data_IF_917547262632
#
_entry.id   IF_917547262632
#
_cell.length_a   1.000
_cell.length_b   1.000
_cell.length_c   1.000
_cell.angle_alpha   90.00
_cell.angle_beta   90.00
_cell.angle_gamma   90.00
#
_symmetry.space_group_name_H-M   'P 1'
#
loop_
_entity.id
_entity.type
_entity.pdbx_description
1 polymer ?
#
# COMPACT_ATOMS: atom_id res chain seq x y z
N UNK A 1 -10.03 -8.54 -11.52
CA UNK A 1 -10.67 -9.22 -12.49
C UNK A 1 -9.95 -8.72 -13.81
N UNK A 2 -9.91 -7.68 -14.32
CA UNK A 2 -9.03 -7.49 -15.76
C UNK A 2 -7.38 -8.30 -15.69
N UNK A 3 -6.80 -8.22 -14.65
CA UNK A 3 -6.07 -9.21 -14.29
C UNK A 3 -5.49 -10.77 -14.82
N UNK A 4 -6.46 -11.36 -14.86
CA UNK A 4 -7.12 -12.84 -15.23
C UNK A 4 -7.63 -13.25 -16.34
N UNK A 5 -8.46 -11.77 -17.15
CA UNK A 5 -8.97 -11.71 -18.03
C UNK A 5 -7.99 -11.56 -19.19
N UNK A 6 -7.17 -10.32 -18.70
CA UNK A 6 -5.78 -10.31 -19.69
C UNK A 6 -5.02 -11.27 -19.83
N UNK A 7 -4.51 -12.07 -19.14
CA UNK A 7 -3.70 -13.27 -18.90
C UNK A 7 -4.23 -14.61 -19.50
N UNK A 8 -5.70 -14.37 -19.63
CA UNK A 8 -6.33 -15.18 -20.44
C UNK A 8 -6.58 -14.76 -22.11
N UNK A 9 -6.25 -14.02 -22.23
CA UNK A 9 -6.30 -13.12 -23.73
C UNK A 9 -6.77 -14.35 -24.78
N UNK A 10 -4.91 -14.73 -25.09
CA UNK A 10 -4.68 -16.03 -25.80
C UNK A 10 -5.79 -17.32 -25.60
N UNK A 11 -6.01 -17.66 -24.93
CA UNK A 11 -7.00 -18.86 -24.41
C UNK A 11 -8.25 -18.30 -24.86
N UNK A 12 -8.85 -17.09 -24.25
CA UNK A 12 -10.43 -16.42 -25.02
C UNK A 12 -10.37 -16.65 -26.36
N UNK A 13 -9.39 -16.35 -27.03
CA UNK A 13 -8.86 -15.79 -28.69
C UNK A 13 -9.06 -17.27 -29.28
N UNK A 14 -8.50 -18.20 -28.63
CA UNK A 14 -8.44 -19.22 -29.44
C UNK A 14 -9.96 -20.31 -29.28
N UNK A 15 -10.28 -20.41 -28.21
CA UNK A 15 -11.84 -20.52 -28.44
C UNK A 15 -12.97 -19.96 -28.98
N UNK A 16 -12.68 -18.63 -29.24
CA UNK A 16 -13.80 -18.03 -29.96
C UNK A 16 -13.68 -18.29 -31.52
N UNK A 17 -11.89 -18.57 -31.44
CA UNK A 17 -11.59 -18.63 -33.15
C UNK A 17 -12.02 -20.01 -33.49
N UNK A 18 -11.98 -21.32 -32.71
CA UNK A 18 -12.52 -22.75 -32.70
C UNK A 18 -14.00 -22.71 -33.40
N UNK A 19 -14.18 -23.18 -34.27
CA UNK A 19 -15.65 -23.26 -35.03
C UNK A 19 -16.18 -24.47 -34.53
N UNK A 20 -15.58 -25.48 -34.31
CA UNK A 20 -15.75 -26.63 -33.36
C UNK A 20 -16.53 -26.34 -32.24
N UNK A 21 -16.01 -25.63 -31.11
CA UNK A 21 -16.39 -25.15 -30.09
C UNK A 21 -17.28 -23.95 -29.58
N UNK A 22 -17.16 -22.71 -30.61
CA UNK A 22 -17.58 -21.51 -30.73
C UNK A 22 -18.26 -21.38 -32.21
N UNK A 23 -20.04 -21.07 -32.29
CA UNK A 23 -20.43 -20.89 -33.46
C UNK A 23 -19.97 -18.95 -33.93
N UNK A 24 -19.90 -18.99 -35.11
CA UNK A 24 -19.64 -18.11 -35.59
C UNK A 24 -20.50 -16.67 -35.32
N UNK A 25 -21.99 -16.68 -35.21
CA UNK A 25 -22.78 -15.58 -34.07
C UNK A 25 -22.00 -15.23 -33.23
N UNK A 26 -21.67 -16.25 -32.06
CA UNK A 26 -21.59 -16.21 -30.75
C UNK A 26 -19.94 -15.47 -30.77
N UNK A 27 -18.85 -15.77 -31.68
CA UNK A 27 -17.95 -15.43 -31.34
C UNK A 27 -17.98 -13.94 -31.69
N UNK A 28 -18.52 -13.68 -32.98
CA UNK A 28 -18.78 -11.81 -33.48
C UNK A 28 -19.03 -11.46 -32.12
N UNK A 29 -20.29 -11.78 -30.86
CA UNK A 29 -20.58 -11.38 -30.10
C UNK A 29 -19.89 -11.01 -28.81
N UNK A 30 -19.28 -11.90 -28.62
CA UNK A 30 -18.12 -12.14 -27.54
C UNK A 30 -16.83 -11.60 -27.52
N UNK A 31 -16.26 -11.36 -28.80
CA UNK A 31 -15.10 -10.86 -29.35
C UNK A 31 -14.62 -9.56 -28.95
N UNK A 32 -13.65 -9.77 -27.97
CA UNK A 32 -13.38 -8.36 -28.26
C UNK A 32 -12.39 -7.09 -28.59
N UNK A 33 -12.65 -6.11 -28.83
CA UNK A 33 -11.91 -5.29 -30.12
C UNK A 33 -10.33 -5.36 -28.96
N UNK A 34 -9.39 -5.16 -30.04
CA UNK A 34 -7.66 -4.92 -29.41
C UNK A 34 -8.28 -3.26 -28.53
N UNK A 35 -8.61 -2.89 -29.49
CA UNK A 35 -8.71 -1.09 -28.14
C UNK A 35 -9.38 -1.50 -26.53
N UNK A 36 -10.11 -2.32 -26.55
CA UNK A 36 -10.55 -2.88 -25.20
C UNK A 36 -9.73 -3.81 -24.72
N UNK A 37 -8.81 -4.42 -25.06
CA UNK A 37 -7.69 -5.36 -24.71
C UNK A 37 -6.73 -4.20 -23.99
N UNK A 38 -6.66 -3.08 -24.92
CA UNK A 38 -5.95 -2.48 -24.35
C UNK A 38 -5.83 -1.55 -23.39
N UNK A 39 -7.19 -1.17 -23.41
CA UNK A 39 -8.25 -0.29 -22.13
C UNK A 39 -8.12 -1.30 -21.08
N UNK A 40 -8.41 -2.48 -21.05
CA UNK A 40 -7.89 -2.96 -19.96
C UNK A 40 -6.71 -3.42 -18.94
N UNK A 41 -5.37 -2.94 -20.18
CA UNK A 41 -4.19 -3.56 -19.57
C UNK A 41 -4.14 -1.65 -19.04
N UNK A 42 -3.92 -0.89 -19.26
CA UNK A 42 -3.85 0.03 -18.96
C UNK A 42 -4.81 0.91 -17.86
N UNK A 43 -5.87 -0.02 -17.53
CA UNK A 43 -6.38 1.06 -16.38
C UNK A 43 -6.28 -0.58 -15.41
N UNK A 44 -6.02 -1.63 -15.36
CA UNK A 44 -5.40 -2.51 -14.63
C UNK A 44 -4.61 -2.16 -13.06
N UNK A 45 -3.40 -1.52 -13.02
CA UNK A 45 -2.43 -1.08 -12.56
C UNK A 45 -3.30 0.17 -12.01
N UNK A 46 -4.14 0.92 -12.13
CA UNK A 46 -4.72 2.00 -11.14
C UNK A 46 -5.66 1.56 -10.45
N UNK A 47 -6.43 0.14 -10.96
CA UNK A 47 -7.37 -0.50 -10.24
C UNK A 47 -6.61 -1.12 -9.16
N UNK A 48 -5.47 -1.93 -9.29
CA UNK A 48 -4.41 -2.57 -8.42
C UNK A 48 -3.97 -1.69 -7.46
N UNK A 49 -3.67 0.01 -7.90
CA UNK A 49 -3.37 0.77 -6.36
C UNK A 49 -4.76 0.69 -5.59
N UNK A 50 -6.18 1.10 -6.02
CA UNK A 50 -7.36 0.92 -5.07
C UNK A 50 -7.00 0.00 -4.59
N UNK A 51 -6.46 -1.27 -5.12
CA UNK A 51 -7.21 -2.41 -4.31
C UNK A 51 -6.28 -2.16 -3.18
N UNK A 52 -5.02 -2.19 -3.25
CA UNK A 52 -4.05 -2.35 -2.45
C UNK A 52 -4.30 -1.13 -0.89
N UNK A 53 -4.52 -0.22 -1.70
CA UNK A 53 -5.18 1.18 -0.70
C UNK A 53 -6.45 0.54 0.43
N UNK A 54 -7.38 -0.16 -0.82
CA UNK A 54 -8.22 -0.50 0.10
C UNK A 54 -8.15 -1.96 1.52
N UNK A 55 -7.36 -2.93 0.86
CA UNK A 55 -6.83 -3.71 1.52
C UNK A 55 -6.44 -3.83 2.78
N UNK A 56 -5.32 -2.57 2.70
CA UNK A 56 -4.38 -1.86 3.48
C UNK A 56 -5.80 -1.47 4.97
N UNK A 57 -6.55 -0.75 4.71
CA UNK A 57 -7.77 0.07 5.19
C UNK A 57 -8.66 -0.94 5.73
N UNK A 58 -9.10 -2.26 5.36
CA UNK A 58 -9.83 -3.63 5.67
C UNK A 58 -9.32 -4.43 6.44
N UNK A 59 -7.68 -4.50 6.20
CA UNK A 59 -7.28 -5.29 6.72
C UNK A 59 -6.88 -4.50 8.61
N UNK A 60 -6.99 -3.86 8.48
CA UNK A 60 -7.16 -2.87 10.31
C UNK A 60 -8.33 -3.61 11.37
N UNK A 61 -7.91 -3.32 12.22
CA UNK A 61 -9.80 -3.95 12.61
C UNK A 61 -10.02 -2.54 13.31
N UNK A 62 -9.50 -1.56 13.63
CA UNK A 62 -10.26 -0.39 13.86
C UNK A 62 -9.27 0.67 13.09
N UNK A 63 -10.04 1.28 11.79
CA UNK A 63 -9.69 2.15 11.21
C UNK A 63 -9.67 3.46 11.30
N UNK A 64 -8.10 3.89 11.95
CA UNK A 64 -7.87 5.83 12.53
C UNK A 64 -8.07 6.20 11.18
N UNK A 65 -8.48 7.58 11.28
CA UNK A 65 -8.43 8.80 11.03
C UNK A 65 -6.65 8.81 10.54
N UNK A 66 -5.88 8.61 11.46
CA UNK A 66 -4.51 8.57 10.73
C UNK A 66 -4.18 7.75 9.92
N UNK A 67 -4.82 6.65 9.65
CA UNK A 67 -4.48 5.78 8.73
C UNK A 67 -5.41 6.32 7.26
N UNK A 68 -6.20 6.81 7.23
CA UNK A 68 -7.38 6.76 5.69
C UNK A 68 -7.15 8.15 5.48
N UNK A 69 -6.42 9.04 6.21
CA UNK A 69 -5.80 10.48 5.63
C UNK A 69 -4.58 10.35 4.74
N UNK A 70 -3.85 10.06 5.11
CA UNK A 70 -2.53 9.43 4.48
C UNK A 70 -2.45 8.89 3.26
N UNK A 71 -3.29 7.33 3.58
CA UNK A 71 -3.05 6.84 2.29
C UNK A 71 -4.09 7.52 1.37
N UNK A 72 -5.60 7.87 1.60
CA UNK A 72 -6.05 8.46 0.45
C UNK A 72 -5.63 9.61 -0.03
N UNK A 73 -4.72 10.66 0.62
CA UNK A 73 -3.95 11.46 0.24
C UNK A 73 -3.28 10.93 -0.53
N UNK A 74 -2.19 10.04 -0.30
CA UNK A 74 -0.84 9.28 -1.45
C UNK A 74 -1.87 8.75 -2.70
N UNK A 75 -3.06 8.48 -2.56
CA UNK A 75 -3.95 8.11 -3.91
C UNK A 75 -3.92 8.92 -4.78
N UNK A 76 -4.38 9.95 -4.38
CA UNK A 76 -4.63 11.76 -4.92
C UNK A 76 -3.90 11.84 -5.76
N UNK A 77 -2.41 12.14 -4.51
CA UNK A 77 -1.23 13.02 -5.31
C UNK A 77 -0.11 12.61 -5.46
N UNK A 78 0.00 11.20 -5.10
CA UNK A 78 0.84 10.44 -5.92
C UNK A 78 0.26 9.09 -7.09
N UNK A 79 -0.80 8.69 -6.76
CA UNK A 79 -0.88 7.34 -7.43
C UNK A 79 -2.04 7.48 -8.86
N UNK A 80 -2.60 8.52 -8.62
CA UNK A 80 -3.71 8.94 -9.50
C UNK A 80 -3.59 10.16 -9.98
N UNK A 81 -1.88 10.79 -9.90
CA UNK A 81 -1.61 11.91 -10.70
C UNK A 81 -1.82 11.76 -12.33
N UNK A 82 -2.14 12.43 -13.39
CA UNK A 82 -1.56 12.60 -14.46
C UNK A 82 -0.76 12.25 -14.88
N UNK A 83 -0.32 11.42 -15.81
CA UNK A 83 1.11 10.65 -16.51
C UNK A 83 0.90 11.17 -18.32
N UNK A 84 1.85 11.72 -18.56
CA UNK A 84 2.32 11.76 -20.29
C UNK A 84 1.78 10.12 -20.80
N UNK A 85 2.02 8.93 -20.25
CA UNK A 85 1.94 8.07 -20.59
C UNK A 85 0.03 7.44 -20.68
N UNK A 86 -0.46 8.08 -20.04
CA UNK A 86 -1.94 7.75 -19.66
C UNK A 86 -2.85 7.90 -20.96
N UNK A 87 -3.81 6.64 -21.10
CA UNK A 87 -4.85 6.95 -22.26
C UNK A 87 -5.45 8.04 -22.24
N UNK A 88 -6.64 8.94 -22.79
CA UNK A 88 -7.56 9.38 -22.53
C UNK A 88 -8.34 9.17 -21.55
N UNK A 89 -8.82 7.64 -21.52
CA UNK A 89 -9.56 7.32 -20.88
C UNK A 89 -9.42 6.80 -19.42
N UNK A 90 -7.83 6.46 -19.36
CA UNK A 90 -7.15 6.45 -17.64
C UNK A 90 -6.92 7.53 -17.13
N UNK A 91 -6.68 8.61 -17.99
CA UNK A 91 -7.01 10.10 -17.80
C UNK A 91 -7.94 10.32 -16.77
N UNK A 92 -8.86 10.19 -18.18
CA UNK A 92 -10.74 10.44 -17.29
C UNK A 92 -11.14 10.15 -16.24
N UNK A 93 -10.42 8.27 -16.03
CA UNK A 93 -10.82 7.95 -14.82
C UNK A 93 -10.10 8.35 -13.95
N UNK A 94 -8.88 8.63 -13.80
CA UNK A 94 -8.03 9.01 -12.75
C UNK A 94 -8.45 10.27 -12.16
N UNK A 95 -8.77 11.50 -13.21
CA UNK A 95 -9.70 12.22 -12.35
C UNK A 95 -10.85 12.54 -11.99
N UNK A 96 -11.72 11.82 -12.43
CA UNK A 96 -12.87 11.35 -11.94
C UNK A 96 -12.61 10.66 -10.18
N UNK A 97 -11.82 9.68 -10.32
CA UNK A 97 -11.73 9.09 -8.62
C UNK A 97 -11.32 10.12 -7.93
N UNK A 98 -10.41 10.99 -8.23
CA UNK A 98 -9.40 12.08 -7.70
C UNK A 98 -10.70 13.08 -7.37
N UNK A 99 -11.36 13.52 -8.34
CA UNK A 99 -12.64 14.32 -7.50
C UNK A 99 -13.45 13.68 -6.48
N UNK A 100 -13.94 12.43 -6.73
CA UNK A 100 -14.78 11.76 -6.03
C UNK A 100 -14.18 11.59 -4.71
N UNK A 101 -12.77 11.24 -4.17
CA UNK A 101 -12.14 11.16 -2.88
C UNK A 101 -11.53 12.17 -2.85
N UNK A 102 -11.32 13.74 -3.17
CA UNK A 102 -11.47 15.19 -2.60
C UNK A 102 -12.47 15.59 -1.99
N UNK A 103 -13.71 15.34 -2.63
CA UNK A 103 -14.70 15.73 -2.00
C UNK A 103 -15.12 14.96 -0.68
N UNK A 104 -15.15 13.64 -0.81
CA UNK A 104 -15.49 13.20 0.37
C UNK A 104 -14.87 13.14 1.68
N UNK A 105 -13.30 13.25 1.28
CA UNK A 105 -12.58 13.97 2.36
C UNK A 105 -12.79 15.12 2.88
N UNK A 106 -13.10 15.98 1.94
CA UNK A 106 -13.10 17.43 2.33
C UNK A 106 -11.49 18.20 2.18
N UNK A 107 -10.61 17.30 1.12
CA UNK A 107 -9.77 17.91 1.40
C UNK A 107 -9.56 19.28 0.43
N UNK A 108 -9.34 20.10 1.01
CA UNK A 108 -9.69 21.65 0.16
C UNK A 108 -8.01 21.66 -0.50
N UNK A 109 -8.50 22.16 -1.94
CA UNK A 109 -7.51 21.72 -3.03
C UNK A 109 -6.24 22.34 -2.38
N UNK A 110 -4.89 21.67 -1.89
CA UNK A 110 -3.84 22.28 -1.42
C UNK A 110 -3.30 22.81 0.16
N UNK A 111 -4.52 22.22 0.73
CA UNK A 111 -3.91 22.46 2.55
C UNK A 111 -3.75 21.40 2.90
N UNK A 112 -3.04 21.09 3.21
CA UNK A 112 -2.48 19.73 4.11
C UNK A 112 -2.34 21.01 5.64
N UNK A 113 -3.35 20.10 6.48
CA UNK A 113 -3.60 20.70 7.84
C UNK A 113 -1.95 20.00 8.21
N UNK A 114 -1.00 20.57 8.40
CA UNK A 114 0.59 19.88 9.11
C UNK A 114 0.73 19.23 9.74
N UNK A 115 -0.52 19.51 11.02
CA UNK A 115 -0.41 18.80 12.29
C UNK A 115 -0.68 17.31 12.24
N UNK A 116 -1.72 16.57 10.66
CA UNK A 116 -1.80 15.02 10.95
C UNK A 116 0.02 14.59 10.96
N UNK A 117 0.27 15.30 9.48
CA UNK A 117 1.47 14.86 9.44
C UNK A 117 2.43 14.48 10.53
N UNK A 118 2.98 15.54 11.39
CA UNK A 118 3.65 15.43 12.41
C UNK A 118 3.49 14.97 13.10
N UNK A 119 2.10 14.43 13.88
CA UNK A 119 1.70 13.69 14.57
C UNK A 119 1.93 12.14 13.75
N UNK A 120 1.78 11.80 12.58
CA UNK A 120 1.90 10.72 12.55
C UNK A 120 3.17 10.28 12.48
N UNK A 121 3.97 11.23 11.58
CA UNK A 121 5.47 10.93 12.00
C UNK A 121 6.33 11.25 13.67
N UNK A 122 5.71 11.14 14.68
CA UNK A 122 6.17 11.20 15.73
C UNK A 122 5.45 9.86 16.69
N UNK A 123 4.30 9.69 15.98
CA UNK A 123 3.26 8.32 16.52
C UNK A 123 4.11 7.01 16.27
N UNK A 124 4.45 7.28 14.37
CA UNK A 124 5.34 5.93 14.11
C UNK A 124 6.67 5.61 15.00
N UNK A 125 7.91 6.71 14.63
CA UNK A 125 8.45 6.78 15.80
C UNK A 125 8.52 6.54 17.48
N UNK A 126 7.44 6.46 18.07
CA UNK A 126 6.96 6.34 19.40
C UNK A 126 6.70 4.63 19.28
N UNK A 127 6.09 4.08 18.37
CA UNK A 127 5.75 2.52 18.36
C UNK A 127 7.04 1.77 17.91
N UNK A 128 7.88 2.16 17.82
CA UNK A 128 9.23 1.95 17.60
C UNK A 128 10.00 1.36 18.96
N UNK A 129 9.56 2.07 20.13
CA UNK A 129 10.27 2.45 21.14
C UNK A 129 9.85 1.32 22.42
N UNK A 130 8.55 0.94 22.31
CA UNK A 130 7.71 0.03 23.11
C UNK A 130 8.45 -1.48 22.90
N UNK A 131 9.81 -2.23 22.41
CA UNK A 131 10.27 -3.45 22.89
C UNK A 131 11.16 -2.84 23.79
N UNK A 132 10.70 -3.76 25.15
CA UNK A 132 12.20 -3.43 26.40
C UNK A 132 13.28 -4.40 25.96
N UNK A 133 14.20 -3.89 26.20
CA UNK A 133 15.16 -4.77 26.46
C UNK A 133 15.58 -5.89 26.97
N UNK A 134 16.40 -6.88 26.68
CA UNK A 134 16.24 -8.37 27.49
C UNK A 134 17.17 -8.00 28.76
N UNK A 135 16.42 -8.01 29.57
CA UNK A 135 17.32 -8.31 31.09
C UNK A 135 18.21 -9.28 31.45
N UNK A 136 19.70 -8.00 30.74
CA UNK A 136 20.98 -8.85 31.06
C UNK A 136 20.96 -8.94 32.55
N UNK A 137 21.31 -10.19 33.16
CA UNK A 137 21.72 -10.55 34.14
C UNK A 137 22.96 -10.28 34.74
N UNK A 138 23.18 -8.99 35.25
CA UNK A 138 24.06 -8.95 36.02
C UNK A 138 24.62 -9.69 36.89
N UNK A 139 25.78 -10.39 36.50
CA UNK A 139 26.13 -11.66 37.40
C UNK A 139 27.43 -10.56 37.99
N UNK A 140 27.23 -10.14 39.12
CA UNK A 140 28.10 -9.59 39.99
C UNK A 140 28.99 -10.71 40.18
N UNK A 141 30.39 -10.76 40.48
CA UNK A 141 31.65 -11.50 40.32
C UNK A 141 32.02 -10.76 41.63
N UNK A 142 31.63 -11.78 42.81
CA UNK A 142 32.70 -11.85 44.37
C UNK A 142 33.69 -12.37 44.26
N UNK A 143 34.64 -11.13 44.22
CA UNK A 143 35.96 -11.53 44.80
C UNK A 143 35.75 -12.00 46.05
N UNK A 144 35.77 -12.56 46.70
CA UNK A 144 35.98 -12.62 48.05
C UNK A 144 37.88 -13.24 48.52
N UNK A 145 38.19 -13.06 49.56
CA UNK A 145 39.12 -13.18 50.41
C UNK A 145 40.16 -14.19 49.80
N UNK A 146 41.17 -13.65 50.76
CA UNK A 146 42.79 -14.81 51.18
C UNK A 146 44.26 -13.22 51.21
N UNK A 147 44.23 -13.00 52.09
CA UNK A 147 44.57 -12.66 53.59
C UNK A 147 46.08 -12.59 53.60
N UNK A 148 46.57 -12.09 54.72
CA UNK A 148 47.50 -11.87 55.08
C UNK A 148 48.15 -10.58 55.50
N UNK A 149 48.15 -10.41 56.85
CA UNK A 149 49.41 -10.57 57.63
C UNK A 149 50.22 -9.14 57.54
N UNK A 150 49.97 -7.91 58.84
CA UNK A 150 51.00 -7.38 60.22
C UNK A 150 51.14 -5.97 59.52
N UNK A 151 51.31 -4.81 59.95
CA UNK A 151 51.37 -5.22 61.77
C UNK A 151 51.37 -3.38 62.00
N UNK A 152 50.95 -3.30 63.31
CA UNK A 152 50.79 -2.22 63.97
C UNK A 152 52.01 -1.94 64.25
N UNK A 153 53.00 -0.37 64.42
CA UNK A 153 53.40 0.14 65.49
C UNK A 153 54.02 1.93 64.97
N UNK A 154 53.61 2.55 65.68
CA UNK A 154 54.20 3.78 65.99
C UNK A 154 55.22 4.32 64.87
N UNK A 155 55.02 5.45 64.47
CA UNK A 155 55.72 6.58 64.96
C UNK A 155 55.01 8.27 64.25
#
# INVERSE_FOLDING_TARGET
>A
MFDRLVEQRWAVSAVLSDRSVTKLADARTLELRDDYWQLMEDIAPVLGTLKCATTVMSAESEVSISNTYPITFSLINKHLGASDEDSHKVADFKEKVRDCLGERMKLPGGQLIPHCFRWLQLNATASQQQVPPPLEMTLSRQQGLGDMGLSLHLL
#
